data_IF_798493964059
#
_entry.id   IF_798493964059
#
_cell.length_a   1.000
_cell.length_b   1.000
_cell.length_c   1.000
_cell.angle_alpha   90.00
_cell.angle_beta   90.00
_cell.angle_gamma   90.00
#
_symmetry.space_group_name_H-M   'P 1'
#
loop_
_entity.id
_entity.type
_entity.pdbx_description
1 polymer ?
#
# COMPACT_ATOMS: atom_id res chain seq x y z
N UNK A 1 30.36 11.79 4.30
CA UNK A 1 28.99 10.69 4.14
C UNK A 1 28.99 11.19 2.68
N UNK A 2 28.63 9.72 1.89
CA UNK A 2 28.18 9.55 0.37
C UNK A 2 26.49 9.88 -0.02
N UNK A 3 26.91 10.78 -1.20
CA UNK A 3 25.23 11.20 -1.23
C UNK A 3 24.67 9.82 -1.45
N UNK A 4 23.06 9.99 -1.02
CA UNK A 4 22.51 8.47 -1.24
C UNK A 4 22.55 8.19 -3.14
N UNK A 5 22.77 6.76 -3.36
CA UNK A 5 22.46 6.54 -4.55
C UNK A 5 21.60 6.48 -5.36
N UNK A 6 20.94 7.59 -6.10
CA UNK A 6 19.67 7.79 -6.76
C UNK A 6 18.87 5.77 -7.17
N UNK A 7 17.74 4.89 -6.36
CA UNK A 7 17.18 4.24 -6.85
C UNK A 7 16.52 4.55 -7.91
N UNK A 8 16.71 4.06 -8.63
CA UNK A 8 15.70 3.74 -10.28
C UNK A 8 14.17 3.40 -9.70
N UNK A 9 13.38 4.57 -10.05
CA UNK A 9 11.73 4.05 -9.77
C UNK A 9 11.20 4.16 -10.70
N UNK A 10 10.43 2.89 -10.82
CA UNK A 10 9.59 2.13 -12.52
C UNK A 10 8.09 2.59 -11.93
N UNK A 11 7.73 3.19 -12.89
CA UNK A 11 6.33 3.42 -12.80
C UNK A 11 5.48 2.48 -13.93
N UNK A 12 4.15 1.64 -13.88
CA UNK A 12 3.70 0.95 -14.85
C UNK A 12 2.10 1.13 -14.43
N UNK A 13 1.27 0.83 -15.33
CA UNK A 13 -0.08 0.41 -15.02
C UNK A 13 -0.77 -0.73 -15.51
N UNK A 14 -1.35 -1.07 -14.43
CA UNK A 14 -1.93 -2.67 -14.85
C UNK A 14 -3.39 -2.50 -15.46
N UNK A 15 -3.53 -3.72 -16.77
CA UNK A 15 -5.01 -4.03 -17.08
C UNK A 15 -6.27 -3.12 -16.34
N UNK A 16 -6.34 -3.71 -14.98
CA UNK A 16 -7.37 -3.36 -14.03
C UNK A 16 -7.54 -1.82 -13.99
N UNK A 17 -6.21 -1.11 -14.01
CA UNK A 17 -6.06 0.50 -13.77
C UNK A 17 -5.46 0.84 -12.06
N UNK A 18 -4.55 -0.91 -11.79
CA UNK A 18 -3.83 -0.32 -10.45
C UNK A 18 -2.54 -0.12 -10.62
N UNK A 19 -2.08 1.27 -10.27
CA UNK A 19 -0.57 1.54 -10.28
C UNK A 19 0.61 1.30 -9.35
N UNK A 20 1.38 0.37 -10.52
CA UNK A 20 2.11 -0.40 -9.77
C UNK A 20 4.01 0.31 -9.86
N UNK A 21 4.33 0.90 -8.52
CA UNK A 21 5.52 1.52 -8.50
C UNK A 21 6.46 0.16 -7.93
N UNK A 22 7.67 0.12 -8.80
CA UNK A 22 8.93 -0.39 -8.16
C UNK A 22 10.15 -0.07 -8.23
N UNK A 23 11.05 -0.06 -7.00
CA UNK A 23 12.23 0.31 -6.63
C UNK A 23 13.02 -1.32 -6.52
N UNK A 24 14.15 -1.09 -7.27
CA UNK A 24 15.36 -2.39 -7.49
C UNK A 24 16.60 -1.70 -6.39
N UNK A 25 16.51 -2.36 -5.60
CA UNK A 25 17.80 -1.68 -4.22
C UNK A 25 18.42 -3.63 -4.07
N UNK A 26 19.60 -3.58 -4.19
CA UNK A 26 20.22 -4.62 -4.38
C UNK A 26 21.08 -4.40 -2.83
N UNK A 27 21.19 -3.81 -1.90
CA UNK A 27 22.12 -3.56 -1.13
C UNK A 27 21.55 -4.73 0.18
N UNK A 28 20.08 -5.09 0.33
CA UNK A 28 19.66 -5.93 1.10
C UNK A 28 18.77 -7.14 0.70
N UNK A 29 18.86 -8.33 0.97
CA UNK A 29 17.95 -9.19 0.93
C UNK A 29 16.62 -9.37 1.16
N UNK A 30 16.12 -7.99 1.26
CA UNK A 30 14.75 -7.67 1.80
C UNK A 30 13.75 -7.47 0.81
N UNK A 31 12.60 -8.01 0.73
CA UNK A 31 11.22 -7.65 0.02
C UNK A 31 10.48 -6.57 0.76
N UNK A 32 10.13 -5.27 0.43
CA UNK A 32 8.93 -4.44 1.08
C UNK A 32 7.88 -4.15 0.15
N UNK A 33 6.50 -5.06 0.41
CA UNK A 33 5.16 -4.71 -0.26
C UNK A 33 3.85 -3.62 0.62
N UNK A 34 3.67 -2.49 -0.12
CA UNK A 34 3.01 -1.38 0.58
C UNK A 34 1.79 -1.61 -0.52
N UNK A 35 0.43 -1.50 -0.22
CA UNK A 35 -0.44 -1.54 -1.05
C UNK A 35 -1.42 -0.26 -0.19
N UNK A 36 -1.47 0.80 -1.32
CA UNK A 36 -2.18 2.20 -0.91
C UNK A 36 -3.17 2.33 -1.72
N UNK A 37 -4.40 2.71 -0.92
CA UNK A 37 -6.09 3.38 -1.73
C UNK A 37 -5.55 4.80 -1.33
N UNK A 38 -6.29 5.09 -2.29
CA UNK A 38 -6.23 6.90 -2.49
C UNK A 38 -7.64 7.36 -1.94
N UNK A 39 -8.04 7.02 -0.29
CA UNK A 39 -8.89 7.07 0.38
C UNK A 39 -8.48 7.24 1.58
N UNK A 40 -9.04 8.11 2.11
CA UNK A 40 -8.82 8.07 4.02
C UNK A 40 -9.76 8.90 4.72
N UNK A 41 -9.96 9.49 6.10
CA UNK A 41 -10.47 9.85 6.71
C UNK A 41 -11.45 11.35 5.92
N UNK A 42 -10.39 12.06 5.46
CA UNK A 42 -10.92 13.23 4.52
C UNK A 42 -11.75 13.39 3.52
N UNK A 43 -11.97 11.65 3.03
CA UNK A 43 -12.98 11.62 2.33
C UNK A 43 -14.20 11.24 2.58
N UNK A 44 -14.07 11.21 4.16
CA UNK A 44 -16.23 10.28 4.76
C UNK A 44 -16.77 11.55 4.71
N UNK A 45 -18.39 10.98 4.49
CA UNK A 45 -18.87 11.90 4.74
C UNK A 45 -20.02 12.26 6.24
N UNK A 46 -20.42 13.53 6.14
CA UNK A 46 -20.80 14.07 7.59
C UNK A 46 -22.08 12.75 7.85
N UNK A 47 -21.97 12.70 9.45
CA UNK A 47 -22.77 11.26 10.10
C UNK A 47 -22.22 9.72 9.90
N UNK A 48 -21.00 9.82 9.09
CA UNK A 48 -20.48 8.25 8.41
C UNK A 48 -19.29 8.55 8.51
N UNK A 49 -18.51 8.69 9.65
CA UNK A 49 -17.15 8.93 10.05
C UNK A 49 -16.41 7.30 10.66
N UNK A 50 -15.10 7.61 10.41
CA UNK A 50 -14.36 6.25 11.26
C UNK A 50 -14.67 5.18 9.93
N UNK A 51 -14.85 5.52 8.45
CA UNK A 51 -15.19 3.91 7.81
C UNK A 51 -13.73 3.54 7.36
N UNK A 52 -12.76 4.42 7.03
CA UNK A 52 -11.56 4.50 6.32
C UNK A 52 -10.57 3.55 7.25
N UNK A 53 -10.44 4.26 8.38
CA UNK A 53 -10.18 3.32 9.52
C UNK A 53 -10.83 2.07 9.96
N UNK A 54 -11.99 1.54 10.01
CA UNK A 54 -12.72 0.39 10.54
C UNK A 54 -12.19 -0.32 9.25
N UNK A 55 -12.67 -0.02 7.60
CA UNK A 55 -11.86 -1.08 6.78
C UNK A 55 -10.45 -1.43 6.76
N UNK A 56 -9.88 -0.73 7.24
CA UNK A 56 -8.03 -0.76 7.78
C UNK A 56 -7.64 -2.19 8.87
N UNK A 57 -8.97 -1.60 9.67
CA UNK A 57 -8.91 -2.89 10.81
C UNK A 57 -9.51 -4.16 10.39
N UNK A 58 -10.48 -4.56 9.18
CA UNK A 58 -11.11 -5.50 8.83
C UNK A 58 -9.72 -6.13 7.93
N UNK A 59 -8.98 -5.73 7.55
CA UNK A 59 -8.05 -6.05 6.83
C UNK A 59 -7.07 -7.08 7.31
N UNK A 60 -7.36 -7.06 8.90
CA UNK A 60 -6.31 -7.81 9.40
C UNK A 60 -7.54 -9.05 9.94
N UNK A 61 -8.48 -9.07 9.70
CA UNK A 61 -9.47 -10.14 10.23
C UNK A 61 -9.83 -11.34 9.40
N UNK A 62 -8.75 -11.63 8.84
CA UNK A 62 -8.79 -12.84 7.98
C UNK A 62 -9.50 -12.41 6.39
N UNK A 63 -9.19 -13.28 5.61
CA UNK A 63 -9.32 -13.64 4.16
C UNK A 63 -9.93 -14.62 3.65
N UNK A 64 -10.41 -14.52 2.30
CA UNK A 64 -10.43 -16.11 2.11
C UNK A 64 -9.66 -16.91 1.71
N UNK A 65 -8.47 -16.59 1.50
CA UNK A 65 -7.23 -17.09 1.96
C UNK A 65 -6.52 -17.16 2.96
N UNK A 66 -6.32 -16.82 3.92
CA UNK A 66 -5.90 -16.69 5.39
C UNK A 66 -6.73 -15.97 6.03
N UNK A 67 -6.89 -17.29 7.32
CA UNK A 67 -6.97 -17.37 8.17
C UNK A 67 -6.81 -15.87 9.15
N UNK A 68 -7.75 -15.53 10.31
CA UNK A 68 -7.33 -14.37 11.37
C UNK A 68 -6.45 -15.58 11.81
N UNK A 69 -5.03 -14.55 12.42
CA UNK A 69 -4.06 -15.12 13.21
C UNK A 69 -4.60 -15.46 14.93
#
# INVERSE_FOLDING_TARGET
>A
MSAPHPIPLKERKLANGLRLITVLDRTTPTATVNLWYHVGSKDERVGRTGFAHLFEHLMFQGSANVSKA
#
